data_IF_265074298393
#
_entry.id   IF_265074298393
#
_cell.length_a   1.000
_cell.length_b   1.000
_cell.length_c   1.000
_cell.angle_alpha   90.00
_cell.angle_beta   90.00
_cell.angle_gamma   90.00
#
_symmetry.space_group_name_H-M   'P 1'
#
loop_
_entity.id
_entity.type
_entity.pdbx_description
1 polymer ?
#
# COMPACT_ATOMS: atom_id res chain seq x y z
N UNK A 1 -41.21 1.55 44.68
CA UNK A 1 -39.61 2.70 44.54
C UNK A 1 -38.71 1.74 44.08
N UNK A 2 -38.21 0.42 44.99
CA UNK A 2 -36.95 -0.08 44.83
C UNK A 2 -37.18 -0.60 43.69
N UNK A 3 -38.36 -1.18 43.96
CA UNK A 3 -38.35 -2.29 42.46
C UNK A 3 -38.24 -1.59 41.31
N UNK A 4 -38.78 -0.45 40.87
CA UNK A 4 -38.71 0.50 39.54
C UNK A 4 -37.90 0.82 39.35
N UNK A 5 -36.50 0.90 40.39
CA UNK A 5 -34.97 1.36 39.87
C UNK A 5 -34.13 0.10 39.77
N UNK A 6 -34.44 -1.11 40.25
CA UNK A 6 -33.75 -1.99 39.74
C UNK A 6 -34.00 -2.40 37.88
N UNK A 7 -35.76 -2.40 38.20
CA UNK A 7 -35.97 -2.33 36.16
C UNK A 7 -35.32 -1.59 35.15
N UNK A 8 -35.34 -0.56 35.46
CA UNK A 8 -34.86 1.21 34.90
C UNK A 8 -33.19 0.44 34.85
N UNK A 9 -32.34 0.10 35.73
CA UNK A 9 -30.83 -0.66 35.42
C UNK A 9 -30.69 -1.47 34.79
N UNK A 10 -31.63 -2.27 35.26
CA UNK A 10 -31.55 -3.96 34.44
C UNK A 10 -31.42 -3.44 32.98
N UNK A 11 -32.32 -2.63 32.26
CA UNK A 11 -33.09 -2.20 30.75
C UNK A 11 -32.11 -1.41 30.41
N UNK A 12 -31.19 -0.38 31.54
CA UNK A 12 -30.15 0.18 30.90
C UNK A 12 -28.93 -0.37 30.72
N UNK A 13 -28.60 -1.42 31.14
CA UNK A 13 -27.32 -2.42 31.25
C UNK A 13 -27.62 -3.03 30.00
N UNK A 14 -28.97 -3.71 29.38
CA UNK A 14 -29.28 -4.32 28.40
C UNK A 14 -29.16 -3.54 26.94
N UNK A 15 -29.73 -2.16 27.41
CA UNK A 15 -29.70 -1.34 25.55
C UNK A 15 -27.87 -0.88 25.82
N UNK A 16 -27.22 -0.90 26.85
CA UNK A 16 -25.69 -0.65 26.40
C UNK A 16 -25.40 -1.37 26.16
N UNK A 17 -25.74 -2.95 26.37
CA UNK A 17 -25.14 -4.00 25.92
C UNK A 17 -25.48 -4.48 24.09
N UNK A 18 -26.33 -4.07 23.62
CA UNK A 18 -27.30 -4.35 22.85
C UNK A 18 -26.27 -3.20 21.55
N UNK A 19 -26.16 -2.12 21.97
CA UNK A 19 -25.17 -0.53 21.29
C UNK A 19 -24.19 -1.11 21.61
N UNK A 20 -23.07 -1.99 22.27
CA UNK A 20 -21.96 -2.35 21.84
C UNK A 20 -22.19 -3.39 21.06
N UNK A 21 -22.99 -4.72 20.85
CA UNK A 21 -23.03 -5.70 20.21
C UNK A 21 -22.80 -4.99 18.93
N UNK A 22 -24.33 -4.20 18.66
CA UNK A 22 -24.10 -3.80 17.47
C UNK A 22 -23.02 -2.84 16.78
N UNK A 23 -22.50 -2.17 17.63
CA UNK A 23 -21.21 -1.31 17.45
C UNK A 23 -20.10 -2.21 16.37
N UNK A 24 -19.87 -3.90 17.33
CA UNK A 24 -19.27 -4.53 17.00
C UNK A 24 -19.32 -5.34 15.52
N UNK A 25 -20.70 -5.29 15.52
CA UNK A 25 -21.03 -5.79 14.19
C UNK A 25 -20.77 -5.17 13.28
N UNK A 26 -21.04 -3.52 13.18
CA UNK A 26 -21.28 -2.60 12.00
C UNK A 26 -19.49 -2.67 11.78
N UNK A 27 -18.78 -2.54 12.81
CA UNK A 27 -17.65 -2.68 12.72
C UNK A 27 -16.71 -3.97 12.01
N UNK A 28 -17.54 -5.31 12.11
CA UNK A 28 -16.39 -6.19 11.69
C UNK A 28 -16.44 -6.23 10.26
N UNK A 29 -17.53 -5.87 9.12
CA UNK A 29 -17.57 -6.20 7.74
C UNK A 29 -16.42 -4.95 7.30
N UNK A 30 -16.19 -3.66 7.71
CA UNK A 30 -15.54 -2.76 7.36
C UNK A 30 -13.90 -3.34 7.64
N UNK A 31 -13.41 -3.99 8.64
CA UNK A 31 -12.40 -4.74 8.76
C UNK A 31 -11.81 -5.45 7.75
N UNK A 32 -12.95 -6.64 7.77
CA UNK A 32 -12.26 -7.48 7.08
C UNK A 32 -12.57 -6.79 5.09
N UNK A 33 -12.98 -6.15 4.89
CA UNK A 33 -13.24 -5.67 3.77
C UNK A 33 -11.47 -4.68 3.76
N UNK A 34 -11.11 -4.11 4.64
CA UNK A 34 -9.98 -3.50 4.78
C UNK A 34 -8.83 -3.96 4.47
N UNK A 35 -8.53 -5.27 5.47
CA UNK A 35 -7.50 -6.30 5.31
C UNK A 35 -7.71 -6.42 4.10
N UNK A 36 -8.98 -7.16 3.23
CA UNK A 36 -8.26 -7.93 1.92
C UNK A 36 -8.16 -6.97 0.96
N UNK A 37 -8.25 -5.71 0.92
CA UNK A 37 -7.57 -4.62 0.45
C UNK A 37 -6.23 -4.03 0.37
N UNK A 38 -5.99 -4.24 1.81
CA UNK A 38 -4.74 -4.13 2.22
C UNK A 38 -3.62 -5.51 1.98
N UNK A 39 -4.07 -6.24 2.23
CA UNK A 39 -3.18 -7.63 1.52
C UNK A 39 -3.19 -7.69 -0.07
N UNK A 40 -4.02 -7.39 -0.88
CA UNK A 40 -3.94 -7.04 -2.41
C UNK A 40 -3.17 -5.92 -2.36
N UNK A 41 -2.72 -4.53 -1.61
CA UNK A 41 -1.79 -4.00 -1.90
C UNK A 41 -0.83 -4.23 -1.36
N UNK A 42 -0.54 -4.77 -0.64
CA UNK A 42 1.17 -5.68 0.15
C UNK A 42 1.95 -6.18 -0.51
N UNK A 43 0.76 -7.47 -1.31
CA UNK A 43 1.33 -7.93 -2.02
C UNK A 43 1.82 -7.39 -3.61
N UNK A 44 0.82 -6.87 -4.15
CA UNK A 44 1.03 -6.01 -5.58
C UNK A 44 2.55 -4.57 -4.96
N UNK A 45 2.50 -4.30 -3.77
CA UNK A 45 3.66 -3.75 -3.13
C UNK A 45 5.42 -4.70 -3.31
N UNK A 46 5.33 -5.69 -3.07
CA UNK A 46 6.47 -7.00 -2.79
C UNK A 46 6.69 -6.96 -4.29
N UNK A 47 5.99 -7.33 -4.86
CA UNK A 47 6.06 -7.82 -6.79
C UNK A 47 6.36 -6.80 -6.88
N UNK A 48 5.81 -5.43 -6.91
CA UNK A 48 6.07 -4.46 -7.60
C UNK A 48 8.11 -3.77 -7.23
N UNK A 49 8.39 -3.91 -6.23
CA UNK A 49 9.87 -4.04 -5.36
C UNK A 49 10.78 -4.97 -5.70
N UNK A 50 10.24 -6.15 -5.89
CA UNK A 50 10.94 -6.94 -6.41
C UNK A 50 11.31 -6.71 -7.83
N UNK A 51 10.34 -6.58 -9.01
CA UNK A 51 10.15 -6.28 -9.82
C UNK A 51 11.50 -5.25 -10.33
N UNK A 52 10.80 -4.37 -9.85
CA UNK A 52 11.46 -2.98 -10.19
C UNK A 52 12.94 -3.11 -9.62
N UNK A 53 13.80 -3.53 -8.48
CA UNK A 53 15.04 -4.13 -8.05
C UNK A 53 15.16 -4.84 -8.85
N UNK A 54 14.96 -5.85 -9.53
CA UNK A 54 15.38 -6.92 -10.67
C UNK A 54 15.83 -6.31 -11.85
N UNK A 55 14.59 -5.12 -12.34
CA UNK A 55 14.80 -4.28 -13.70
C UNK A 55 16.00 -3.89 -13.98
N UNK A 56 16.14 -3.14 -12.49
CA UNK A 56 17.59 -2.23 -12.54
C UNK A 56 18.52 -2.75 -12.19
N UNK A 57 18.71 -3.87 -11.67
CA UNK A 57 19.87 -4.36 -11.08
C UNK A 57 20.43 -5.11 -12.70
N UNK A 58 19.25 -5.86 -13.54
CA UNK A 58 19.57 -6.10 -15.06
C UNK A 58 19.90 -5.27 -16.14
N UNK A 59 19.24 -4.26 -15.83
CA UNK A 59 19.49 -2.73 -16.78
C UNK A 59 21.05 -2.60 -16.92
N UNK A 60 21.34 -2.31 -15.02
CA UNK A 60 23.09 -2.10 -14.66
C UNK A 60 23.48 -2.78 -15.31
N UNK A 61 23.64 -4.15 -15.29
CA UNK A 61 24.39 -5.43 -15.58
C UNK A 61 24.38 -5.16 -17.28
N UNK A 62 23.41 -5.35 -17.88
CA UNK A 62 23.53 -5.00 -19.33
C UNK A 62 24.15 -3.64 -20.11
N UNK A 63 24.33 -2.99 -19.17
CA UNK A 63 24.71 -1.68 -19.40
C UNK A 63 26.48 -1.73 -19.46
N UNK A 64 26.40 -2.38 -18.15
CA UNK A 64 27.94 -2.60 -18.20
C UNK A 64 28.58 -3.97 -18.56
N UNK A 65 28.05 -4.38 -18.82
CA UNK A 65 28.67 -5.96 -19.86
C UNK A 65 28.56 -6.14 -21.23
N UNK A 66 27.81 -5.54 -21.67
CA UNK A 66 27.58 -5.55 -23.63
C UNK A 66 28.53 -4.18 -23.76
N UNK A 67 28.47 -2.96 -23.29
CA UNK A 67 29.11 -1.78 -23.52
C UNK A 67 30.69 -1.33 -22.70
N UNK A 68 31.63 -1.61 -23.17
CA UNK A 68 33.28 -1.65 -23.33
C UNK A 68 33.45 -0.25 -23.31
N UNK A 69 32.66 0.63 -23.66
CA UNK A 69 32.87 2.47 -23.08
C UNK A 69 33.02 2.62 -22.04
N UNK A 70 32.46 1.80 -20.99
CA UNK A 70 32.15 2.79 -19.83
C UNK A 70 33.07 1.52 -18.60
N UNK A 71 33.88 0.93 -18.89
CA UNK A 71 34.93 0.54 -18.37
C UNK A 71 36.26 1.02 -17.43
N UNK A 72 36.60 2.26 -18.15
CA UNK A 72 37.31 3.21 -17.72
C UNK A 72 37.22 4.51 -17.10
N UNK A 73 37.34 5.31 -17.26
CA UNK A 73 36.89 6.64 -17.11
C UNK A 73 35.29 6.95 -16.82
N UNK A 74 34.25 6.43 -17.43
CA UNK A 74 32.69 6.44 -17.75
C UNK A 74 31.91 5.00 -16.71
N UNK A 75 33.01 4.86 -15.70
CA UNK A 75 31.87 3.78 -14.96
C UNK A 75 31.11 4.22 -14.03
N UNK A 76 30.63 5.32 -13.66
CA UNK A 76 29.77 6.18 -13.31
C UNK A 76 28.70 5.91 -14.08
N UNK A 77 28.61 6.02 -15.44
CA UNK A 77 28.10 6.35 -15.87
C UNK A 77 26.11 5.54 -15.87
N UNK A 78 27.01 4.11 -15.86
CA UNK A 78 25.41 3.12 -15.93
C UNK A 78 24.39 3.36 -14.88
N UNK A 79 25.26 3.67 -13.59
CA UNK A 79 24.51 3.74 -12.50
C UNK A 79 23.54 5.65 -12.54
N UNK A 80 24.31 6.29 -13.15
CA UNK A 80 23.20 8.04 -13.90
C UNK A 80 22.53 7.05 -14.71
N UNK A 81 22.54 6.60 -15.48
CA UNK A 81 21.23 5.97 -16.46
C UNK A 81 20.33 5.40 -15.66
N UNK A 82 20.50 4.13 -15.04
CA UNK A 82 19.58 3.17 -14.14
C UNK A 82 18.97 4.57 -13.01
N UNK A 83 19.87 5.09 -12.76
CA UNK A 83 18.78 6.12 -11.86
C UNK A 83 18.34 7.35 -12.06
N UNK A 84 18.17 7.59 -13.44
CA UNK A 84 17.56 8.44 -14.41
C UNK A 84 16.42 7.19 -14.72
N UNK A 85 16.41 6.54 -15.33
CA UNK A 85 15.17 5.35 -15.68
C UNK A 85 14.71 4.77 -14.78
N UNK A 86 14.66 4.81 -13.53
CA UNK A 86 14.06 4.99 -12.00
C UNK A 86 13.05 6.05 -11.91
N UNK A 87 13.64 7.14 -11.92
CA UNK A 87 13.11 8.36 -11.90
C UNK A 87 11.97 8.58 -12.97
N UNK A 88 12.33 8.19 -14.26
CA UNK A 88 11.18 7.96 -14.98
C UNK A 88 10.13 7.39 -14.73
N UNK A 89 10.03 6.40 -14.03
CA UNK A 89 9.18 5.25 -13.54
C UNK A 89 8.18 5.84 -12.56
N UNK A 90 9.00 6.96 -12.07
CA UNK A 90 8.38 7.15 -10.43
C UNK A 90 7.46 8.68 -10.34
N UNK A 91 7.99 8.94 -11.73
CA UNK A 91 7.17 10.25 -12.58
C UNK A 91 5.93 9.82 -13.43
N UNK A 92 6.23 8.45 -13.92
CA UNK A 92 5.03 8.03 -14.50
C UNK A 92 4.24 7.40 -13.79
N UNK A 93 4.73 7.04 -12.84
CA UNK A 93 3.55 6.37 -11.76
C UNK A 93 2.85 7.12 -10.75
N UNK A 94 3.49 8.48 -10.68
CA UNK A 94 2.77 9.90 -9.97
C UNK A 94 2.24 10.16 -10.82
N UNK A 95 2.26 10.38 -12.28
CA UNK A 95 0.95 11.05 -13.63
C UNK A 95 -0.16 9.86 -13.61
N UNK A 96 -0.02 8.78 -13.29
CA UNK A 96 -0.91 7.62 -13.44
C UNK A 96 -1.80 7.93 -12.34
N UNK A 97 -1.14 8.28 -11.62
CA UNK A 97 -2.20 8.45 -9.74
C UNK A 97 -2.87 9.74 -10.25
N UNK A 98 -2.28 10.79 -10.30
CA UNK A 98 -2.83 12.02 -10.75
C UNK A 98 -4.08 12.07 -11.65
N UNK A 99 -3.90 11.21 -12.55
CA UNK A 99 -4.92 10.64 -13.61
C UNK A 99 -5.45 10.38 -13.24
N UNK A 100 -5.81 9.20 -12.25
CA UNK A 100 -7.13 8.69 -11.83
C UNK A 100 -7.55 9.85 -10.70
N UNK A 101 -7.27 10.37 -10.11
CA UNK A 101 -8.19 11.15 -9.57
C UNK A 101 -8.10 12.60 -10.56
N UNK A 102 -8.34 13.12 -11.23
CA UNK A 102 -8.95 14.33 -12.07
C UNK A 102 -10.18 13.44 -12.79
N UNK A 103 -10.15 12.35 -13.18
CA UNK A 103 -11.75 11.49 -14.02
C UNK A 103 -12.89 11.30 -12.99
N UNK A 104 -12.61 11.19 -11.43
CA UNK A 104 -13.48 11.02 -10.75
C UNK A 104 -14.02 12.33 -9.88
#
# INVERSE_FOLDING_TARGET
>A
MKIEQDIISEKLTELRSLLIRYAKQEIRDPITALTRWLSLGLLGMLFLAAGAGFGALGMLRLLQNEISLFSDSLSFMPYVLVFVCLLIVIIVSLKALRRHNELR
#
